data_IF_235046359978
#
_entry.id   IF_235046359978
#
_cell.length_a   1.000
_cell.length_b   1.000
_cell.length_c   1.000
_cell.angle_alpha   90.00
_cell.angle_beta   90.00
_cell.angle_gamma   90.00
#
_symmetry.space_group_name_H-M   'P 1'
#
loop_
_entity.id
_entity.type
_entity.pdbx_description
1 polymer ?
#
# COMPACT_ATOMS: atom_id res chain seq x y z
N UNK A 1 3.18 -2.63 69.01
CA UNK A 1 2.86 -1.16 69.88
C UNK A 1 2.07 -0.74 69.22
N UNK A 2 0.50 -0.43 69.53
CA UNK A 2 -0.32 -0.16 70.22
C UNK A 2 -0.79 0.91 69.73
N UNK A 3 -2.12 1.58 68.90
CA UNK A 3 -3.61 1.35 69.40
C UNK A 3 -3.77 3.01 69.47
N UNK A 4 -4.69 2.85 69.35
CA UNK A 4 -5.98 4.32 69.74
C UNK A 4 -6.62 4.89 68.76
N UNK A 5 -7.77 5.00 67.99
CA UNK A 5 -9.05 4.57 68.26
C UNK A 5 -9.42 6.24 68.88
N UNK A 6 -10.49 7.00 68.02
CA UNK A 6 -11.77 7.26 68.61
C UNK A 6 -12.46 8.09 67.42
N UNK A 7 -13.94 7.70 67.28
CA UNK A 7 -14.79 7.83 67.54
C UNK A 7 -15.55 9.00 67.95
N UNK A 8 -16.53 9.70 66.74
CA UNK A 8 -18.06 9.86 67.46
C UNK A 8 -18.68 10.28 66.69
N UNK A 9 -19.94 10.63 65.76
CA UNK A 9 -21.29 10.70 65.46
C UNK A 9 -21.66 11.91 65.57
N UNK A 10 -22.51 11.49 64.26
CA UNK A 10 -23.96 12.19 64.36
C UNK A 10 -24.45 13.33 63.49
N UNK A 11 -25.35 13.34 63.23
CA UNK A 11 -25.86 14.46 62.25
C UNK A 11 -27.12 14.36 61.45
N UNK A 12 -28.32 13.60 61.77
CA UNK A 12 -29.31 13.75 61.28
C UNK A 12 -29.60 14.66 60.27
N UNK A 13 -30.36 14.75 58.64
CA UNK A 13 -32.20 15.19 59.14
C UNK A 13 -31.51 15.67 57.01
N UNK A 14 -32.84 15.21 56.16
CA UNK A 14 -33.51 15.44 55.36
C UNK A 14 -33.82 15.60 53.88
N UNK A 15 -34.74 14.37 54.00
CA UNK A 15 -35.07 13.64 52.57
C UNK A 15 -35.38 14.57 51.25
N UNK A 16 -34.93 14.24 50.38
CA UNK A 16 -35.82 14.71 49.07
C UNK A 16 -35.83 13.86 47.94
N UNK A 17 -36.76 12.48 47.53
CA UNK A 17 -37.08 12.18 46.43
C UNK A 17 -36.44 12.65 45.74
N UNK A 18 -35.69 12.66 44.55
CA UNK A 18 -36.23 12.76 43.02
C UNK A 18 -35.68 12.15 42.30
N UNK A 19 -36.87 11.29 41.89
CA UNK A 19 -37.14 10.04 40.69
C UNK A 19 -36.68 10.66 39.35
N UNK A 20 -35.64 10.77 39.10
CA UNK A 20 -35.17 11.46 37.75
C UNK A 20 -34.99 9.66 37.07
N UNK A 21 -35.69 9.18 36.00
CA UNK A 21 -35.88 8.58 35.09
C UNK A 21 -34.89 8.69 34.19
N UNK A 22 -33.72 7.95 34.32
CA UNK A 22 -32.90 8.24 33.19
C UNK A 22 -32.98 7.34 32.43
N UNK A 23 -33.85 7.53 30.87
CA UNK A 23 -33.95 6.57 29.95
C UNK A 23 -32.24 6.68 29.54
N UNK A 24 -31.84 5.67 29.71
CA UNK A 24 -30.36 5.63 28.80
C UNK A 24 -31.07 4.66 27.24
N UNK A 25 -30.99 5.98 26.71
CA UNK A 25 -30.94 5.26 24.73
C UNK A 25 -29.56 5.12 25.12
N UNK A 26 -29.79 3.79 25.05
CA UNK A 26 -28.83 2.73 24.01
C UNK A 26 -28.46 3.10 22.82
N UNK A 27 -27.52 4.34 22.23
CA UNK A 27 -27.55 4.20 20.68
C UNK A 27 -26.34 3.54 20.58
N UNK A 28 -27.21 1.99 19.92
CA UNK A 28 -26.38 1.44 18.95
C UNK A 28 -26.19 1.88 17.48
N UNK A 29 -25.06 2.40 17.64
CA UNK A 29 -24.14 2.77 16.59
C UNK A 29 -23.89 1.75 15.64
N UNK A 30 -24.58 1.30 14.73
CA UNK A 30 -24.20 0.79 14.03
C UNK A 30 -23.30 1.07 13.62
N UNK A 31 -21.92 0.50 12.79
CA UNK A 31 -21.06 1.11 11.97
C UNK A 31 -22.11 1.62 10.50
N UNK A 32 -21.59 3.13 10.29
CA UNK A 32 -22.06 3.61 8.90
C UNK A 32 -21.49 3.31 7.89
N UNK A 33 -21.96 2.15 7.16
CA UNK A 33 -20.91 1.45 6.41
C UNK A 33 -20.98 2.55 5.01
N UNK A 34 -20.06 3.67 5.12
CA UNK A 34 -20.27 4.59 3.72
C UNK A 34 -20.55 3.93 2.97
N UNK A 35 -21.79 4.27 1.98
CA UNK A 35 -22.14 3.51 1.00
C UNK A 35 -20.95 3.69 -0.27
N UNK A 36 -20.05 2.47 -0.52
CA UNK A 36 -19.16 2.11 -1.65
C UNK A 36 -19.46 3.00 -2.73
N UNK A 37 -19.25 4.51 -3.48
CA UNK A 37 -19.71 5.16 -4.23
C UNK A 37 -19.95 4.19 -5.95
N UNK A 38 -21.35 4.07 -6.28
CA UNK A 38 -21.51 3.82 -7.30
C UNK A 38 -20.34 3.29 -8.16
N UNK A 39 -19.93 2.52 -8.72
CA UNK A 39 -18.66 2.11 -9.82
C UNK A 39 -18.86 3.20 -10.87
N UNK A 40 -18.02 4.11 -10.60
CA UNK A 40 -17.91 5.38 -11.59
C UNK A 40 -17.48 4.69 -12.60
N UNK A 41 -18.35 4.85 -14.12
CA UNK A 41 -18.35 4.42 -15.14
C UNK A 41 -16.96 5.09 -15.43
N UNK A 42 -15.49 4.92 -15.81
CA UNK A 42 -14.76 5.19 -15.88
C UNK A 42 -15.22 5.98 -16.70
N UNK A 43 -14.81 7.60 -16.87
CA UNK A 43 -15.13 8.45 -17.79
C UNK A 43 -13.74 8.32 -18.43
N UNK A 44 -13.81 8.10 -19.81
CA UNK A 44 -13.08 7.99 -21.02
C UNK A 44 -12.61 9.43 -21.07
N UNK A 45 -11.84 10.18 -19.94
CA UNK A 45 -11.14 11.16 -20.90
C UNK A 45 -10.84 11.46 -22.04
N UNK A 46 -11.32 12.13 -22.91
CA UNK A 46 -11.58 12.32 -24.60
C UNK A 46 -11.20 10.90 -25.06
N UNK A 47 -12.26 10.38 -25.31
CA UNK A 47 -12.75 9.15 -26.02
C UNK A 47 -11.26 8.65 -27.03
N UNK A 48 -10.91 8.02 -26.75
CA UNK A 48 -9.45 7.12 -27.77
C UNK A 48 -8.29 8.50 -27.52
N UNK A 49 -7.89 9.39 -27.01
CA UNK A 49 -7.35 10.31 -27.00
C UNK A 49 -5.53 10.01 -25.90
N UNK A 50 -6.44 9.82 -24.98
CA UNK A 50 -5.33 9.46 -23.28
C UNK A 50 -5.50 8.50 -22.23
N UNK A 51 -5.98 7.43 -22.90
CA UNK A 51 -6.09 6.09 -22.20
C UNK A 51 -7.49 5.80 -21.22
N UNK A 52 -7.51 4.72 -20.90
CA UNK A 52 -8.72 4.37 -19.80
C UNK A 52 -8.61 5.27 -18.60
N UNK A 53 -8.73 6.21 -18.00
CA UNK A 53 -9.29 6.50 -16.83
C UNK A 53 -9.76 6.07 -15.41
N UNK A 54 -9.21 5.47 -13.99
CA UNK A 54 -9.54 5.14 -13.30
C UNK A 54 -9.23 5.90 -12.27
N UNK A 55 -10.31 6.49 -11.53
CA UNK A 55 -9.98 7.30 -10.39
C UNK A 55 -10.08 6.72 -9.35
N UNK A 56 -8.92 6.74 -8.71
CA UNK A 56 -8.90 6.41 -7.09
C UNK A 56 -9.07 7.34 -5.94
N UNK A 57 -9.54 6.35 -4.82
CA UNK A 57 -10.04 7.66 -3.52
C UNK A 57 -8.61 6.87 -2.78
N UNK A 58 -8.49 8.36 -2.30
CA UNK A 58 -7.60 8.55 -1.09
C UNK A 58 -8.33 8.13 0.37
N UNK A 59 -7.53 7.39 0.95
CA UNK A 59 -8.08 6.75 2.43
C UNK A 59 -7.09 7.83 3.70
N UNK A 60 -7.75 8.18 4.41
CA UNK A 60 -6.43 8.82 5.71
C UNK A 60 -7.07 8.14 6.92
N UNK A 61 -6.04 7.47 7.76
CA UNK A 61 -6.26 6.82 9.01
C UNK A 61 -6.01 7.63 9.82
N UNK A 62 -6.71 8.34 10.43
CA UNK A 62 -6.98 9.49 11.95
C UNK A 62 -6.15 9.05 12.72
N UNK A 63 -6.14 7.65 13.03
CA UNK A 63 -5.40 7.12 14.38
C UNK A 63 -3.86 6.68 14.07
N UNK A 64 -3.73 6.40 13.27
CA UNK A 64 -2.13 6.28 12.48
C UNK A 64 -1.46 7.46 11.62
N UNK A 65 -1.87 8.09 11.21
CA UNK A 65 -1.45 9.23 9.99
C UNK A 65 -1.40 8.88 8.93
N UNK A 66 -1.69 7.11 8.77
CA UNK A 66 -1.12 6.04 7.24
C UNK A 66 -2.27 7.17 6.14
N UNK A 67 -2.08 7.70 5.10
CA UNK A 67 -2.33 7.03 3.86
C UNK A 67 -2.59 5.94 3.11
N UNK A 68 -3.38 5.79 2.04
CA UNK A 68 -4.14 4.71 0.94
C UNK A 68 -4.39 5.13 -0.12
N UNK A 69 -4.01 4.96 -1.23
CA UNK A 69 -4.78 4.79 -2.19
C UNK A 69 -5.40 3.74 -2.77
N UNK A 70 -6.79 3.68 -3.31
CA UNK A 70 -7.30 1.80 -4.16
C UNK A 70 -8.56 2.47 -4.93
N UNK A 71 -9.50 1.32 -5.44
CA UNK A 71 -9.98 1.49 -6.43
C UNK A 71 -11.15 0.54 -6.10
N UNK A 72 -11.75 0.30 -6.92
CA UNK A 72 -13.31 -0.93 -6.76
C UNK A 72 -12.92 -2.08 -7.97
N UNK A 73 -12.67 -2.65 -7.31
CA UNK A 73 -12.64 -3.81 -8.68
C UNK A 73 -13.68 -4.80 -9.13
N UNK A 74 -13.69 -5.43 -9.68
CA UNK A 74 -15.13 -6.21 -9.65
C UNK A 74 -14.05 -7.91 -10.04
N UNK A 75 -15.09 -8.70 -9.32
CA UNK A 75 -14.53 -9.81 -8.74
C UNK A 75 -15.50 -11.26 -8.42
N UNK A 76 -15.37 -11.91 -9.49
CA UNK A 76 -16.51 -12.91 -9.62
C UNK A 76 -18.15 -12.02 -9.88
N UNK A 77 -17.99 -10.95 -10.25
CA UNK A 77 -19.12 -10.05 -10.44
C UNK A 77 -19.68 -8.85 -9.31
N UNK A 78 -18.77 -9.32 -8.27
CA UNK A 78 -18.88 -8.32 -7.04
C UNK A 78 -17.90 -7.57 -7.22
N UNK A 79 -18.27 -6.13 -6.63
CA UNK A 79 -17.39 -5.01 -6.41
C UNK A 79 -16.33 -4.95 -4.58
N UNK A 80 -15.17 -5.54 -5.29
CA UNK A 80 -14.04 -5.69 -4.09
C UNK A 80 -13.64 -4.06 -4.14
N UNK A 81 -12.95 -3.14 -3.11
CA UNK A 81 -12.55 -2.05 -2.57
C UNK A 81 -11.16 -2.63 -2.30
N UNK A 82 -10.02 -2.41 -3.12
CA UNK A 82 -8.80 -3.24 -3.00
C UNK A 82 -7.51 -1.18 -3.03
N UNK A 83 -6.81 -1.74 -2.02
CA UNK A 83 -5.91 -0.69 -2.28
C UNK A 83 -5.13 -0.74 -3.70
N UNK A 84 -4.66 -0.17 -3.98
CA UNK A 84 -3.80 -0.12 -5.41
C UNK A 84 -1.97 0.19 -4.28
N UNK A 85 -1.14 -1.02 -4.66
CA UNK A 85 0.01 -0.82 -4.04
C UNK A 85 0.75 -1.40 -5.38
N UNK A 86 1.89 -0.27 -5.80
CA UNK A 86 2.89 -0.47 -7.31
C UNK A 86 3.68 -1.22 -6.46
N UNK A 87 4.27 -1.22 -5.11
CA UNK A 87 5.01 -2.00 -4.46
C UNK A 87 5.53 -3.44 -4.79
N UNK A 88 4.43 -4.00 -4.84
CA UNK A 88 3.74 -5.29 -4.77
C UNK A 88 3.43 -5.83 -6.09
N UNK A 89 3.33 -7.24 -6.28
CA UNK A 89 3.00 -7.89 -7.61
C UNK A 89 1.51 -9.40 -6.87
N UNK A 90 0.80 -9.04 -7.95
CA UNK A 90 -0.79 -9.87 -7.81
C UNK A 90 -1.61 -8.92 -7.08
N UNK A 91 -2.72 -9.93 -6.69
CA UNK A 91 -4.12 -9.40 -5.77
C UNK A 91 -3.96 -10.56 -4.51
N UNK A 92 -4.11 -9.94 -3.49
CA UNK A 92 -4.57 -10.39 -2.18
C UNK A 92 -5.89 -10.09 -1.29
N UNK A 93 -6.51 -10.82 -1.21
CA UNK A 93 -7.97 -10.30 -1.01
C UNK A 93 -8.67 -10.93 0.05
N UNK A 94 -9.31 -10.85 1.25
CA UNK A 94 -9.86 -11.38 2.26
C UNK A 94 -10.84 -12.05 1.82
N UNK A 95 -10.62 -13.53 2.08
CA UNK A 95 -11.53 -14.63 1.55
C UNK A 95 -13.20 -14.29 2.36
N UNK A 96 -13.17 -13.59 2.83
CA UNK A 96 -14.47 -13.27 3.23
C UNK A 96 -15.11 -12.40 2.33
N UNK A 97 -15.05 -11.54 1.33
CA UNK A 97 -15.38 -10.88 0.49
C UNK A 97 -15.52 -11.29 -0.78
N UNK A 98 -14.91 -12.69 -1.29
CA UNK A 98 -15.28 -13.64 -2.16
C UNK A 98 -16.50 -13.94 -2.31
N UNK A 99 -17.38 -14.69 -3.00
CA UNK A 99 -18.24 -15.65 -3.80
C UNK A 99 -17.86 -16.97 -2.78
N UNK A 100 -18.60 -17.15 -2.15
CA UNK A 100 -17.72 -18.77 -1.74
C UNK A 100 -18.09 -19.78 -2.71
N UNK A 101 -18.66 -19.70 -3.74
CA UNK A 101 -18.77 -20.43 -5.02
C UNK A 101 -17.07 -20.79 -5.74
N UNK A 102 -16.15 -19.35 -5.40
CA UNK A 102 -15.19 -19.48 -6.34
C UNK A 102 -13.86 -20.35 -5.99
N UNK A 103 -13.90 -20.90 -4.36
CA UNK A 103 -12.91 -21.66 -3.74
C UNK A 103 -13.17 -23.32 -4.20
N UNK A 104 -12.28 -24.01 -4.86
CA UNK A 104 -11.54 -25.14 -4.82
C UNK A 104 -11.65 -25.32 -3.16
N UNK A 105 -11.79 -26.07 -2.73
CA UNK A 105 -11.77 -26.96 -1.04
C UNK A 105 -9.95 -27.67 -1.30
N UNK A 106 -9.60 -27.28 -2.61
CA UNK A 106 -8.36 -27.64 -2.07
C UNK A 106 -7.24 -26.98 -2.88
N UNK A 107 -7.16 -25.42 -3.01
CA UNK A 107 -6.32 -24.12 -3.52
C UNK A 107 -4.97 -24.44 -3.10
N UNK A 108 -3.95 -24.23 -3.95
CA UNK A 108 -2.50 -24.39 -2.78
C UNK A 108 -2.12 -22.90 -2.03
N UNK A 109 -1.86 -23.43 -1.04
CA UNK A 109 -2.10 -22.59 0.38
C UNK A 109 -0.22 -21.31 -0.19
N UNK A 110 -0.52 -20.57 -0.20
CA UNK A 110 0.61 -19.32 -0.48
C UNK A 110 0.45 -18.53 0.64
N UNK A 111 2.32 -17.65 1.53
CA UNK A 111 2.12 -17.13 2.42
C UNK A 111 2.79 -16.18 1.69
N UNK A 112 2.70 -14.61 2.10
CA UNK A 112 3.31 -13.39 2.07
C UNK A 112 3.81 -12.77 2.83
N UNK A 113 4.91 -12.22 2.69
CA UNK A 113 5.31 -11.59 4.30
C UNK A 113 5.44 -9.80 3.74
N UNK A 114 5.00 -8.73 4.00
CA UNK A 114 5.28 -7.46 3.43
C UNK A 114 6.30 -6.85 4.69
N UNK A 115 6.74 -5.93 4.13
CA UNK A 115 7.94 -5.02 4.75
C UNK A 115 7.45 -4.34 6.71
N UNK A 116 6.01 -4.34 6.56
CA UNK A 116 5.54 -4.89 7.75
C UNK A 116 5.91 -5.30 8.86
N UNK A 117 6.43 -6.57 8.10
CA UNK A 117 6.56 -7.53 8.97
C UNK A 117 5.08 -8.34 9.26
N UNK A 118 3.96 -8.00 8.66
CA UNK A 118 2.99 -8.64 8.99
C UNK A 118 2.96 -9.55 7.34
N UNK A 119 2.51 -10.82 7.79
CA UNK A 119 2.34 -11.98 6.97
C UNK A 119 0.92 -12.31 6.94
N UNK A 120 0.73 -12.64 5.51
CA UNK A 120 -1.00 -12.97 4.91
C UNK A 120 -0.90 -14.23 4.50
N UNK A 121 -1.79 -15.21 4.57
CA UNK A 121 -1.98 -16.85 4.17
C UNK A 121 -3.40 -16.92 3.52
N UNK A 122 -3.33 -17.40 2.58
CA UNK A 122 -4.45 -18.38 2.01
C UNK A 122 -4.60 -18.35 0.86
N UNK A 123 -5.61 -19.40 -0.17
CA UNK A 123 -5.47 -20.55 -0.67
C UNK A 123 -5.36 -19.63 -2.11
N UNK A 124 -4.66 -19.68 -3.42
CA UNK A 124 -4.35 -19.64 -4.58
C UNK A 124 -5.39 -20.00 -5.13
N UNK A 125 -6.48 -18.66 -5.39
CA UNK A 125 -7.43 -19.41 -6.34
C UNK A 125 -7.86 -18.70 -7.97
N UNK A 126 -8.66 -19.15 -8.41
CA UNK A 126 -8.82 -17.78 -10.10
C UNK A 126 -9.97 -17.65 -9.93
N UNK A 127 -10.29 -16.32 -10.26
CA UNK A 127 -11.24 -15.48 -10.65
C UNK A 127 -11.58 -14.68 -11.54
N UNK A 128 -12.99 -14.73 -11.84
CA UNK A 128 -12.95 -13.65 -13.33
C UNK A 128 -13.13 -12.14 -12.40
N UNK A 129 -12.12 -11.42 -13.18
CA UNK A 129 -11.72 -10.02 -12.54
C UNK A 129 -11.78 -8.83 -13.46
N UNK A 130 -12.36 -7.94 -13.61
CA UNK A 130 -12.30 -6.90 -14.16
C UNK A 130 -11.75 -5.69 -13.41
N UNK A 131 -11.74 -4.77 -14.29
CA UNK A 131 -11.78 -3.03 -13.55
C UNK A 131 -12.32 -2.13 -14.99
N UNK A 132 -12.66 -1.03 -14.09
CA UNK A 132 -13.10 -0.08 -14.92
C UNK A 132 -14.10 -0.20 -15.86
N UNK A 133 -14.41 -1.23 -15.97
CA UNK A 133 -15.80 -1.54 -17.29
C UNK A 133 -15.08 -2.72 -17.95
N UNK A 134 -13.59 -3.34 -17.84
CA UNK A 134 -13.02 -3.98 -19.21
C UNK A 134 -13.55 -5.49 -19.21
N UNK A 135 -13.59 -5.81 -19.96
CA UNK A 135 -14.15 -7.68 -20.04
C UNK A 135 -13.10 -8.18 -18.77
N UNK A 136 -14.09 -9.23 -18.14
CA UNK A 136 -13.49 -10.26 -17.37
C UNK A 136 -12.28 -10.96 -17.83
N UNK A 137 -11.44 -11.00 -17.09
CA UNK A 137 -10.48 -12.18 -17.43
C UNK A 137 -10.10 -13.08 -16.11
N UNK A 138 -9.58 -14.26 -16.61
CA UNK A 138 -9.34 -15.18 -15.28
C UNK A 138 -7.86 -14.69 -14.83
N UNK A 139 -8.07 -14.58 -13.45
CA UNK A 139 -7.15 -13.77 -12.67
C UNK A 139 -6.75 -14.95 -11.39
N UNK A 140 -5.70 -15.49 -11.39
CA UNK A 140 -4.86 -16.03 -10.13
C UNK A 140 -4.83 -15.00 -8.62
N UNK A 141 -5.48 -15.23 -7.82
CA UNK A 141 -5.66 -14.61 -6.82
C UNK A 141 -5.09 -14.96 -5.16
N UNK A 142 -4.51 -14.16 -4.19
CA UNK A 142 -4.55 -15.07 -3.04
C UNK A 142 -5.81 -14.56 -2.44
N UNK A 143 -6.81 -15.66 -1.61
CA UNK A 143 -7.65 -15.51 -1.20
C UNK A 143 -7.12 -15.64 0.25
N UNK A 144 -7.08 -14.51 0.76
CA UNK A 144 -6.60 -14.29 2.29
C UNK A 144 -7.36 -14.90 3.19
N UNK A 145 -7.16 -15.89 4.17
CA UNK A 145 -8.10 -16.02 5.07
C UNK A 145 -7.13 -16.04 6.79
N UNK A 146 -5.96 -15.66 6.90
CA UNK A 146 -5.16 -15.63 7.95
C UNK A 146 -4.17 -14.44 7.61
N UNK A 147 -4.18 -13.61 8.89
CA UNK A 147 -3.01 -12.19 8.93
C UNK A 147 -2.86 -12.63 10.01
N UNK A 148 -0.99 -12.42 10.12
CA UNK A 148 -0.36 -12.87 11.03
C UNK A 148 0.90 -11.78 11.35
N UNK A 149 1.37 -11.67 12.46
CA UNK A 149 2.78 -11.16 12.55
C UNK A 149 4.17 -12.29 12.27
N UNK A 150 5.21 -12.00 12.32
CA UNK A 150 6.37 -12.45 12.26
C UNK A 150 6.79 -12.59 13.47
N UNK A 151 7.56 -13.91 14.33
CA UNK A 151 7.92 -13.91 15.27
C UNK A 151 8.68 -12.98 15.50
N UNK A 152 9.72 -12.31 15.01
CA UNK A 152 10.53 -11.31 15.04
C UNK A 152 9.86 -10.03 15.38
N UNK A 153 8.72 -9.94 15.39
CA UNK A 153 7.77 -8.32 15.03
C UNK A 153 6.23 -9.05 15.46
N UNK A 154 6.35 -9.10 16.89
CA UNK A 154 4.97 -9.27 17.34
C UNK A 154 3.89 -8.83 17.46
N UNK A 155 4.40 -6.89 17.16
CA UNK A 155 3.61 -5.95 17.18
C UNK A 155 3.51 -5.01 15.71
N UNK A 156 3.59 -5.98 15.14
CA UNK A 156 3.43 -5.52 13.59
C UNK A 156 1.95 -5.03 13.43
N UNK A 157 1.56 -4.31 12.25
CA UNK A 157 -0.25 -3.92 12.11
C UNK A 157 -1.15 -4.92 11.71
N UNK A 158 -0.69 -6.21 11.65
CA UNK A 158 -1.46 -7.10 11.70
C UNK A 158 -2.78 -7.58 13.07
N UNK A 159 -1.41 -7.12 14.31
CA UNK A 159 -2.13 -6.83 14.88
C UNK A 159 -3.86 -6.16 15.35
N UNK A 160 -3.75 -4.91 14.40
CA UNK A 160 -5.04 -4.31 14.19
C UNK A 160 -5.84 -4.93 13.40
N UNK A 161 -6.18 -6.36 13.44
CA UNK A 161 -7.02 -7.31 12.71
C UNK A 161 -6.45 -7.37 11.19
N UNK A 162 -7.48 -8.09 10.59
CA UNK A 162 -7.57 -8.27 9.16
C UNK A 162 -7.31 -7.27 7.90
N UNK A 163 -7.82 -5.97 8.46
CA UNK A 163 -7.94 -4.19 7.78
C UNK A 163 -6.76 -4.27 8.16
N UNK A 164 -6.11 -4.10 9.26
CA UNK A 164 -4.74 -3.24 9.44
C UNK A 164 -3.87 -3.20 8.46
N UNK A 165 -3.50 -4.73 7.83
CA UNK A 165 -2.70 -4.21 6.59
C UNK A 165 -3.20 -3.93 5.69
N UNK A 166 -4.45 -3.78 4.80
CA UNK A 166 -5.06 -3.49 3.86
C UNK A 166 -5.77 -2.21 4.05
N UNK A 167 -5.20 -1.29 5.03
CA UNK A 167 -5.17 0.33 5.35
C UNK A 167 -6.93 0.51 5.74
N UNK A 168 -7.48 -0.34 6.92
CA UNK A 168 -9.06 -0.33 7.02
C UNK A 168 -9.91 -0.32 6.19
N UNK A 169 -9.77 0.97 4.54
CA UNK A 169 -10.94 0.79 4.28
C UNK A 169 -11.15 0.23 3.04
N UNK A 170 -9.92 -0.60 3.15
CA UNK A 170 -9.40 -2.04 1.94
C UNK A 170 -9.74 -3.10 2.65
N UNK A 171 -10.29 -4.10 0.94
CA UNK A 171 -10.76 -5.44 1.22
C UNK A 171 -9.77 -6.62 0.96
N UNK A 172 -8.67 -6.09 0.50
CA UNK A 172 -7.21 -6.42 0.22
C UNK A 172 -6.03 -5.70 -0.83
N UNK A 173 -5.26 -6.16 -1.43
CA UNK A 173 -4.07 -5.16 -2.17
C UNK A 173 -4.37 -5.58 -3.67
N UNK A 174 -4.36 -4.42 -4.60
CA UNK A 174 -4.07 -5.01 -5.87
C UNK A 174 -2.78 -4.53 -6.09
N UNK A 175 -1.76 -5.47 -5.95
CA UNK A 175 -0.38 -5.25 -6.25
C UNK A 175 0.15 -5.19 -8.14
N UNK A 176 0.54 -4.12 -8.31
CA UNK A 176 0.47 -3.75 -9.80
C UNK A 176 2.38 -3.28 -10.41
N UNK A 177 3.09 -3.44 -9.08
CA UNK A 177 4.31 -3.52 -9.61
C UNK A 177 5.38 -4.01 -10.29
N UNK A 178 6.36 -3.83 -10.21
CA UNK A 178 7.15 -4.95 -10.73
C UNK A 178 7.43 -6.41 -10.23
N UNK A 179 7.95 -7.36 -10.90
CA UNK A 179 8.00 -8.62 -10.31
C UNK A 179 8.75 -8.84 -9.19
N UNK A 180 8.27 -9.59 -7.90
CA UNK A 180 9.49 -9.87 -7.04
C UNK A 180 9.50 -11.70 -7.19
N UNK A 181 10.49 -11.61 -7.24
CA UNK A 181 11.22 -13.42 -8.04
C UNK A 181 10.83 -14.35 -6.45
N UNK A 182 10.40 -13.54 -5.06
CA UNK A 182 10.47 -14.23 -4.15
C UNK A 182 8.49 -14.30 -3.61
N UNK A 183 8.25 -13.70 -4.79
CA UNK A 183 6.35 -14.21 -4.61
C UNK A 183 5.80 -14.81 -5.56
N UNK A 184 5.86 -16.14 -4.69
CA UNK A 184 5.49 -17.72 -6.20
C UNK A 184 3.93 -17.33 -6.36
N UNK A 185 3.20 -16.48 -5.39
CA UNK A 185 2.04 -16.27 -5.88
C UNK A 185 1.49 -15.11 -7.19
N UNK A 186 0.40 -15.64 -7.65
CA UNK A 186 -0.17 -14.38 -8.64
C UNK A 186 0.35 -13.61 -9.55
N UNK A 187 -0.41 -13.74 -10.81
CA UNK A 187 -0.13 -12.85 -11.49
C UNK A 187 -0.60 -11.02 -11.61
N UNK A 188 0.32 -10.39 -11.84
CA UNK A 188 0.40 -8.82 -12.52
C UNK A 188 -0.86 -8.79 -12.62
N UNK A 189 -2.32 -8.20 -12.26
CA UNK A 189 -3.74 -7.85 -12.37
C UNK A 189 -3.64 -6.93 -14.41
N UNK A 190 -2.97 -6.26 -14.03
CA UNK A 190 -3.11 -5.25 -15.45
C UNK A 190 -2.57 -5.85 -16.42
N UNK A 191 -0.99 -6.72 -16.41
CA UNK A 191 -0.80 -7.55 -17.46
C UNK A 191 -1.95 -8.60 -17.68
N UNK A 192 -2.73 -8.88 -16.86
CA UNK A 192 -3.55 -10.11 -17.38
C UNK A 192 -4.76 -9.26 -18.37
N UNK A 193 -5.14 -8.12 -18.15
CA UNK A 193 -5.91 -7.75 -19.02
C UNK A 193 -5.35 -7.71 -20.77
N UNK A 194 -6.63 -7.37 -21.89
CA UNK A 194 -5.50 -7.48 -23.10
C UNK A 194 -4.28 -6.59 -23.04
N UNK A 195 -3.17 -7.06 -23.90
CA UNK A 195 -2.11 -6.51 -24.12
C UNK A 195 -2.72 -4.57 -24.75
N UNK A 196 -3.85 -4.64 -25.22
CA UNK A 196 -3.30 -3.27 -25.57
C UNK A 196 -4.20 -2.18 -24.51
N UNK A 197 -4.50 -2.57 -23.22
CA UNK A 197 -5.21 -2.17 -22.15
C UNK A 197 -3.93 -2.30 -20.86
N UNK A 198 -3.39 -3.49 -20.70
CA UNK A 198 -2.91 -3.61 -19.26
C UNK A 198 -1.14 -3.53 -19.46
N UNK A 199 -0.68 -3.54 -20.88
CA UNK A 199 0.85 -3.74 -20.58
C UNK A 199 1.46 -2.37 -20.31
N UNK A 200 0.48 -1.05 -20.33
CA UNK A 200 0.85 0.38 -20.11
C UNK A 200 -0.33 0.67 -19.42
N UNK A 201 0.67 1.60 -18.33
CA UNK A 201 -0.54 2.67 -17.44
C UNK A 201 0.55 3.18 -17.06
N UNK A 202 0.50 4.47 -15.90
CA UNK A 202 0.60 5.56 -15.13
C UNK A 202 -0.64 5.73 -14.16
N UNK A 203 0.31 5.94 -12.48
CA UNK A 203 -0.53 6.18 -11.81
C UNK A 203 0.45 7.20 -10.83
N UNK A 204 -0.46 8.27 -10.65
CA UNK A 204 -0.19 9.30 -10.05
C UNK A 204 -0.87 9.05 -8.19
N UNK A 205 0.18 9.11 -7.83
CA UNK A 205 0.09 8.81 -6.04
C UNK A 205 -0.41 9.80 -5.67
N UNK A 206 -0.23 12.04 -6.00
CA UNK A 206 -0.79 12.45 -5.21
C UNK A 206 -2.24 12.07 -4.61
N UNK A 207 -2.17 12.09 -3.25
CA UNK A 207 -3.48 12.51 -2.43
C UNK A 207 -4.86 12.93 -2.38
N UNK A 208 -4.60 14.22 -3.21
CA UNK A 208 -5.48 14.94 -3.59
C UNK A 208 -6.48 15.19 -5.01
N UNK A 209 -5.72 14.41 -6.02
CA UNK A 209 -5.90 13.93 -6.82
C UNK A 209 -5.07 12.36 -7.55
N UNK A 210 -5.41 11.31 -6.50
CA UNK A 210 -4.78 10.27 -7.11
C UNK A 210 -5.42 9.29 -8.12
N UNK A 211 -4.67 9.09 -9.29
CA UNK A 211 -5.52 8.43 -10.42
C UNK A 211 -4.49 7.07 -10.73
N UNK A 212 -5.10 6.27 -11.82
CA UNK A 212 -4.62 5.43 -12.70
C UNK A 212 -4.99 5.79 -13.89
N UNK A 213 -4.41 5.49 -15.01
CA UNK A 213 -4.54 5.84 -16.43
C UNK A 213 -3.94 4.50 -16.64
N UNK A 214 -4.61 3.20 -17.73
CA UNK A 214 -4.40 1.99 -18.52
C UNK A 214 -4.36 2.59 -20.10
N UNK A 215 -3.23 1.88 -20.68
CA UNK A 215 -3.30 2.55 -22.05
C UNK A 215 -2.57 3.77 -22.34
N UNK A 216 -1.91 4.61 -21.42
CA UNK A 216 -1.44 6.19 -21.45
C UNK A 216 -1.09 6.94 -23.03
N UNK A 217 -2.25 7.45 -23.27
CA UNK A 217 -1.68 8.13 -25.04
C UNK A 217 0.40 8.66 -24.64
N UNK A 218 0.74 8.78 -26.14
CA UNK A 218 2.45 9.36 -25.89
C UNK A 218 2.42 10.87 -25.62
N UNK A 219 1.10 11.29 -25.62
CA UNK A 219 1.06 13.03 -25.30
C UNK A 219 1.52 12.69 -23.33
N UNK A 220 1.08 12.14 -22.70
CA UNK A 220 0.66 11.92 -21.36
C UNK A 220 2.52 11.25 -20.66
N UNK A 221 2.87 10.62 -21.83
CA UNK A 221 4.30 9.65 -21.02
C UNK A 221 5.25 10.54 -21.19
N UNK A 222 5.30 11.57 -22.82
CA UNK A 222 6.35 11.40 -23.87
C UNK A 222 7.28 12.37 -22.33
N UNK A 223 7.30 13.57 -21.16
CA UNK A 223 7.85 14.34 -20.58
C UNK A 223 8.43 13.04 -19.43
N UNK A 224 8.34 11.54 -19.25
CA UNK A 224 9.11 10.50 -18.30
C UNK A 224 10.65 10.61 -18.78
N UNK A 225 10.80 10.64 -17.52
CA UNK A 225 12.72 9.75 -18.00
C UNK A 225 12.24 7.95 -17.51
N UNK A 226 12.94 7.64 -18.79
CA UNK A 226 12.44 6.03 -19.00
C UNK A 226 13.70 5.54 -18.54
N UNK A 227 13.20 4.59 -17.68
CA UNK A 227 14.54 3.59 -17.34
C UNK A 227 14.33 2.61 -17.22
N UNK A 228 15.14 1.49 -17.56
CA UNK A 228 15.43 -0.12 -18.08
C UNK A 228 14.78 -0.70 -16.44
N UNK A 229 13.62 -1.35 -16.88
CA UNK A 229 13.34 -2.30 -15.34
C UNK A 229 14.49 -3.82 -15.95
N UNK A 230 14.94 -4.69 -14.72
CA UNK A 230 15.90 -5.74 -15.00
C UNK A 230 15.27 -6.67 -15.02
N UNK A 231 15.04 -7.31 -16.48
CA UNK A 231 14.39 -8.49 -17.29
C UNK A 231 15.23 -9.82 -16.25
N UNK A 232 14.61 -10.69 -15.69
CA UNK A 232 14.73 -11.69 -15.63
C UNK A 232 14.56 -12.94 -16.74
N UNK A 233 15.78 -14.32 -16.07
CA UNK A 233 15.71 -15.00 -17.33
C UNK A 233 14.63 -15.42 -17.85
N UNK A 234 13.45 -15.66 -16.81
CA UNK A 234 12.03 -16.16 -17.06
C UNK A 234 11.01 -15.23 -17.55
N UNK A 235 11.73 -13.68 -18.12
CA UNK A 235 10.78 -12.71 -18.58
C UNK A 235 9.88 -12.09 -17.47
N UNK A 236 10.27 -12.40 -16.09
CA UNK A 236 9.53 -11.39 -15.52
C UNK A 236 10.34 -9.90 -15.59
N UNK A 237 9.61 -9.17 -15.07
CA UNK A 237 9.92 -7.31 -14.55
C UNK A 237 10.52 -7.09 -13.54
N UNK A 238 11.56 -7.02 -13.42
CA UNK A 238 11.90 -6.56 -12.14
C UNK A 238 12.45 -5.54 -11.79
N UNK A 239 12.63 -4.57 -10.33
CA UNK A 239 12.86 -3.18 -10.79
C UNK A 239 14.30 -3.22 -10.73
N UNK A 240 14.55 -1.70 -11.28
CA UNK A 240 16.21 -1.29 -11.56
C UNK A 240 16.75 -0.84 -10.38
N UNK A 241 18.19 -1.22 -10.25
CA UNK A 241 19.08 -0.54 -9.55
C UNK A 241 19.01 0.77 -9.46
N UNK A 242 19.17 1.42 -8.28
CA UNK A 242 18.98 3.00 -7.89
C UNK A 242 20.28 3.16 -6.86
N UNK A 243 20.51 4.25 -6.76
CA UNK A 243 21.37 4.28 -5.56
C UNK A 243 20.61 6.03 -4.49
N UNK A 244 20.87 5.78 -3.22
CA UNK A 244 20.63 6.77 -2.63
C UNK A 244 21.70 7.44 -1.84
N UNK A 245 21.61 8.48 -2.02
CA UNK A 245 22.83 9.66 -0.92
C UNK A 245 22.10 10.42 0.12
N UNK A 246 21.79 9.51 1.31
CA UNK A 246 21.52 9.87 2.61
C UNK A 246 22.37 10.87 3.50
N UNK A 247 22.12 12.39 3.00
CA UNK A 247 22.43 13.55 3.88
C UNK A 247 24.01 13.52 3.40
N UNK A 248 25.00 13.63 4.29
CA UNK A 248 26.85 13.70 3.88
C UNK A 248 27.11 12.38 3.93
N UNK A 249 26.50 10.66 4.70
CA UNK A 249 26.66 10.10 5.42
C UNK A 249 26.98 8.78 4.52
N UNK A 250 25.84 8.47 3.90
CA UNK A 250 25.38 7.22 3.13
C UNK A 250 25.15 7.31 1.83
N UNK A 251 25.82 6.67 1.24
CA UNK A 251 25.64 6.28 -0.19
C UNK A 251 25.45 4.62 -0.26
N UNK A 252 24.22 4.61 -1.20
CA UNK A 252 23.85 2.75 -0.94
C UNK A 252 23.09 2.69 -2.54
N UNK A 253 23.60 1.78 -2.99
CA UNK A 253 22.47 1.18 -4.22
C UNK A 253 22.41 0.10 -4.03
N UNK A 254 20.97 -0.27 -4.54
CA UNK A 254 20.03 -1.53 -4.35
C UNK A 254 18.95 -1.16 -5.18
N UNK A 255 18.26 -2.36 -5.56
CA UNK A 255 17.01 -2.23 -6.81
C UNK A 255 15.95 -1.62 -5.41
N UNK A 256 15.39 -0.03 -6.37
CA UNK A 256 14.55 0.85 -5.94
C UNK A 256 13.26 0.29 -6.31
N UNK A 257 12.45 0.34 -5.61
CA UNK A 257 10.74 0.03 -5.37
C UNK A 257 10.14 1.31 -4.83
N UNK A 258 9.10 1.18 -5.94
CA UNK A 258 8.57 2.80 -5.69
C UNK A 258 6.70 2.19 -4.85
N UNK A 259 6.46 1.87 -3.77
CA UNK A 259 5.51 1.56 -3.11
C UNK A 259 4.34 2.60 -2.58
N UNK A 260 2.80 2.32 -3.19
CA UNK A 260 2.15 3.59 -3.39
C UNK A 260 1.31 2.51 -1.67
N UNK A 261 1.48 1.53 -1.86
CA UNK A 261 1.67 0.89 -0.05
C UNK A 261 2.51 0.96 0.87
N UNK A 262 3.47 1.47 0.54
CA UNK A 262 4.48 2.25 1.61
C UNK A 262 4.10 3.11 2.65
N UNK A 263 3.86 2.69 4.04
CA UNK A 263 3.99 3.80 5.09
C UNK A 263 4.96 5.13 4.70
N UNK A 264 6.32 4.83 4.91
CA UNK A 264 7.69 5.01 4.90
C UNK A 264 7.68 6.27 3.70
N UNK A 265 8.34 7.03 3.84
CA UNK A 265 8.66 8.24 3.40
C UNK A 265 9.63 7.63 2.11
N UNK A 266 10.65 7.40 2.94
CA UNK A 266 11.94 6.83 2.10
C UNK A 266 12.16 5.24 3.06
N UNK A 267 12.34 4.49 3.09
CA UNK A 267 13.26 3.48 4.05
C UNK A 267 14.53 2.56 2.89
N UNK A 268 15.46 2.47 3.63
CA UNK A 268 16.17 1.58 3.23
C UNK A 268 16.79 0.40 3.82
N UNK A 269 16.35 -0.44 3.13
CA UNK A 269 16.89 -2.21 3.77
C UNK A 269 18.10 -2.48 3.45
N UNK A 270 18.80 -2.64 4.67
CA UNK A 270 19.86 -3.27 3.87
C UNK A 270 21.02 -4.54 5.30
N UNK A 271 21.66 -5.00 4.58
CA UNK A 271 21.94 -6.43 5.66
C UNK A 271 23.13 -5.47 6.62
N UNK A 272 23.75 -4.58 6.17
CA UNK A 272 24.53 -4.47 6.83
C UNK A 272 24.14 -3.36 7.43
N UNK A 273 24.50 -2.66 8.82
CA UNK A 273 24.06 -1.30 9.69
C UNK A 273 25.47 -0.05 8.68
N UNK A 274 24.98 0.69 8.86
CA UNK A 274 26.04 1.58 8.26
C UNK A 274 26.97 1.96 9.48
N UNK A 275 28.46 2.34 8.86
CA UNK A 275 29.43 2.35 10.24
C UNK A 275 28.89 4.09 11.23
N UNK A 276 27.56 4.23 10.72
CA UNK A 276 27.92 5.71 11.39
C UNK A 276 26.25 5.43 12.51
N UNK A 277 25.88 4.38 12.35
CA UNK A 277 24.41 3.81 13.31
C UNK A 277 25.09 3.48 14.84
N UNK A 278 24.71 3.57 15.31
CA UNK A 278 24.98 3.35 17.22
C UNK A 278 24.71 1.79 17.18
N UNK A 279 24.87 1.00 18.30
CA UNK A 279 24.72 -0.30 18.85
C UNK A 279 23.22 -0.57 18.35
N UNK A 280 22.94 -1.80 17.45
CA UNK A 280 22.09 -2.30 16.85
C UNK A 280 21.27 -3.22 17.39
N UNK A 281 20.32 -2.61 18.17
CA UNK A 281 19.22 -3.85 18.59
C UNK A 281 18.65 -4.19 17.40
N UNK A 282 18.33 -5.65 16.87
CA UNK A 282 18.25 -6.15 16.10
C UNK A 282 16.25 -6.03 15.33
N UNK A 283 15.66 -5.43 16.83
CA UNK A 283 14.45 -5.43 16.69
C UNK A 283 13.91 -3.72 16.40
N UNK A 284 14.96 -3.28 16.39
CA UNK A 284 15.20 -1.26 16.07
C UNK A 284 15.73 -1.02 14.54
N UNK A 285 14.87 0.19 14.08
CA UNK A 285 15.98 0.37 12.49
C UNK A 285 17.30 1.00 13.18
N UNK A 286 18.48 0.35 11.69
CA UNK A 286 19.39 1.19 12.28
C UNK A 286 19.78 2.51 12.50
N UNK A 287 18.70 3.64 12.09
CA UNK A 287 18.58 4.66 11.79
C UNK A 287 17.48 5.14 11.85
N UNK A 288 16.83 6.32 11.65
CA UNK A 288 15.61 6.66 11.48
C UNK A 288 15.22 8.13 12.29
N UNK A 289 15.28 9.43 11.09
CA UNK A 289 15.12 10.50 11.51
C UNK A 289 14.34 11.25 10.02
N UNK A 290 15.00 12.28 9.86
CA UNK A 290 14.87 12.98 8.58
C UNK A 290 16.51 13.68 7.89
N UNK A 291 16.09 12.90 7.09
CA UNK A 291 17.50 13.72 6.08
C UNK A 291 17.19 14.37 5.04
N UNK A 292 18.55 15.13 4.38
CA UNK A 292 18.12 15.35 2.76
C UNK A 292 18.66 13.83 2.20
N UNK A 293 18.05 13.48 1.24
CA UNK A 293 18.17 12.07 0.63
C UNK A 293 18.45 13.07 -1.04
N UNK A 294 19.39 12.23 -2.00
CA UNK A 294 18.98 12.39 -3.37
C UNK A 294 19.30 10.69 -3.79
N UNK A 295 18.17 10.29 -4.27
CA UNK A 295 18.27 8.75 -5.04
C UNK A 295 18.30 9.21 -6.51
N UNK A 296 18.70 8.31 -6.96
CA UNK A 296 19.44 8.33 -8.65
C UNK A 296 19.10 7.06 -9.51
N UNK A 297 18.25 6.91 -10.33
CA UNK A 297 17.78 5.34 -10.80
C UNK A 297 17.80 5.75 -12.60
N UNK A 298 18.50 4.92 -13.07
CA UNK A 298 19.58 5.36 -14.27
C UNK A 298 19.89 7.59 -14.31
N UNK A 299 19.22 7.88 -15.60
CA UNK A 299 19.14 9.34 -15.93
C UNK A 299 18.46 10.27 -15.17
N UNK A 300 17.83 9.67 -14.20
CA UNK A 300 16.54 10.21 -13.18
C UNK A 300 17.27 10.55 -12.18
N UNK A 301 17.14 11.67 -11.67
CA UNK A 301 17.54 11.91 -9.80
C UNK A 301 16.20 13.21 -9.24
N UNK A 302 15.77 12.50 -8.63
CA UNK A 302 15.32 13.60 -7.62
C UNK A 302 16.30 13.77 -5.97
N UNK A 303 15.71 15.11 -5.41
CA UNK A 303 16.02 15.36 -4.43
C UNK A 303 14.86 15.37 -3.05
N UNK A 304 15.01 14.44 -2.07
CA UNK A 304 13.95 15.11 -1.38
C UNK A 304 14.83 15.74 -0.04
N UNK A 305 14.55 16.57 0.43
CA UNK A 305 14.39 17.34 1.96
C UNK A 305 13.51 17.34 3.17
N UNK A 306 14.82 17.19 3.85
CA UNK A 306 13.88 16.63 5.12
C UNK A 306 13.08 16.07 5.46
N UNK A 307 13.71 14.77 4.55
CA UNK A 307 12.74 13.58 4.18
C UNK A 307 13.06 12.47 5.56
N UNK A 308 11.90 11.87 6.05
CA UNK A 308 11.45 10.90 6.79
C UNK A 308 12.14 9.85 6.17
N UNK A 309 13.30 9.13 6.72
CA UNK A 309 13.75 8.09 6.85
C UNK A 309 14.16 7.26 7.66
N UNK A 310 14.06 5.90 7.28
CA UNK A 310 14.54 4.52 7.55
C UNK A 310 15.35 3.83 7.40
N UNK A 311 16.56 3.59 8.23
CA UNK A 311 17.66 2.67 7.86
C UNK A 311 17.14 0.97 8.53
N UNK A 312 16.98 -0.19 7.72
CA UNK A 312 16.58 -0.82 9.06
C UNK A 312 17.18 -2.39 8.21
N UNK A 313 17.28 -3.18 9.21
CA UNK A 313 17.72 -4.19 8.65
C UNK A 313 16.74 -5.37 7.54
N UNK A 314 17.54 -5.71 6.61
CA UNK A 314 16.70 -6.48 5.15
C UNK A 314 16.04 -7.40 5.94
N UNK A 315 14.18 -7.26 5.99
CA UNK A 315 13.35 -8.67 6.38
C UNK A 315 13.44 -9.89 6.29
N UNK A 316 13.03 -9.42 4.98
CA UNK A 316 13.27 -10.64 3.26
C UNK A 316 14.65 -11.01 2.70
N UNK A 317 15.79 -10.60 3.48
CA UNK A 317 16.98 -10.95 2.27
C UNK A 317 17.29 -10.21 1.42
N UNK A 318 18.46 -9.43 1.37
CA UNK A 318 18.43 -8.40 0.04
C UNK A 318 18.32 -6.91 0.61
N UNK A 319 19.02 -6.34 -0.13
CA UNK A 319 19.08 -4.92 -0.28
C UNK A 319 18.34 -4.48 -0.94
N UNK A 320 17.64 -3.52 -0.45
CA UNK A 320 16.52 -2.16 -1.23
C UNK A 320 16.37 -1.16 -0.70
N UNK A 321 15.82 -0.11 -2.13
CA UNK A 321 15.46 1.12 -1.46
C UNK A 321 13.88 1.34 -1.95
N UNK A 322 13.24 1.46 -0.89
CA UNK A 322 11.70 1.45 -0.89
C UNK A 322 11.41 2.89 -0.59
N UNK A 323 10.48 3.67 -1.59
CA UNK A 323 10.11 5.16 -1.71
C UNK A 323 8.63 4.85 -1.31
N UNK A 324 7.87 5.45 -0.31
CA UNK A 324 6.79 5.14 -0.14
C UNK A 324 5.46 6.24 -0.82
N UNK A 325 4.32 6.08 -0.17
CA UNK A 325 3.31 7.02 -0.85
C UNK A 325 3.98 8.59 -0.46
N UNK A 326 4.38 8.50 0.70
CA UNK A 326 4.65 10.23 1.02
C UNK A 326 5.56 10.70 0.14
N UNK A 327 6.55 9.85 -0.33
CA UNK A 327 7.76 10.28 -1.34
C UNK A 327 6.77 10.77 -2.18
N UNK A 328 6.08 9.55 -2.94
CA UNK A 328 5.38 9.77 -4.35
C UNK A 328 4.43 10.84 -4.30
N UNK A 329 4.10 11.47 -3.48
CA UNK A 329 3.23 12.45 -3.79
C UNK A 329 3.61 14.18 -4.80
N UNK A 330 4.78 13.42 -4.91
CA UNK A 330 5.71 14.41 -5.83
C UNK A 330 6.11 13.65 -7.26
N UNK A 331 5.81 12.41 -7.23
CA UNK A 331 6.36 11.18 -8.49
C UNK A 331 5.49 10.79 -9.02
N UNK A 332 5.08 11.11 -10.22
CA UNK A 332 4.31 9.85 -11.40
C UNK A 332 4.86 8.78 -11.70
N UNK A 333 4.56 7.71 -12.06
CA UNK A 333 5.05 6.69 -12.34
C UNK A 333 4.50 6.23 -13.52
N UNK A 334 5.14 5.72 -14.78
CA UNK A 334 4.57 5.29 -15.44
C UNK A 334 5.29 3.96 -15.62
N UNK A 335 4.70 2.77 -15.63
CA UNK A 335 4.85 1.47 -16.33
C UNK A 335 4.82 0.78 -17.77
N UNK A 336 5.32 0.52 -18.31
CA UNK A 336 6.06 0.19 -20.18
C UNK A 336 6.43 -1.21 -19.30
N UNK A 337 5.42 -2.31 -19.53
CA UNK A 337 6.00 -3.72 -19.27
C UNK A 337 6.05 -4.17 -21.10
N UNK A 338 5.39 -3.59 -22.06
CA UNK A 338 5.50 -4.00 -23.49
C UNK A 338 7.05 -3.42 -23.88
N UNK A 339 7.91 -2.79 -23.30
CA UNK A 339 8.90 -2.44 -23.57
C UNK A 339 10.30 -2.73 -21.98
N UNK A 340 9.49 -3.14 -21.10
CA UNK A 340 10.65 -3.09 -19.94
C UNK A 340 10.81 -2.06 -19.34
N UNK A 341 10.68 -1.07 -19.07
CA UNK A 341 10.84 -0.07 -18.99
C UNK A 341 9.73 1.03 -18.25
N UNK A 342 10.52 1.85 -16.57
CA UNK A 342 9.64 2.34 -15.70
C UNK A 342 10.10 4.02 -16.14
N UNK A 343 9.23 4.62 -16.27
CA UNK A 343 8.83 6.11 -16.46
C UNK A 343 9.02 6.63 -15.08
N UNK A 344 9.50 7.84 -15.23
CA UNK A 344 9.75 8.41 -13.55
C UNK A 344 9.48 9.86 -13.86
N UNK A 345 8.72 10.51 -13.83
CA UNK A 345 8.40 12.16 -13.69
C UNK A 345 8.14 12.82 -12.56
N UNK A 346 9.29 13.81 -12.06
CA UNK A 346 8.47 14.81 -10.67
C UNK A 346 7.72 15.76 -11.73
N UNK A 347 6.29 15.92 -10.46
CA UNK A 347 5.20 17.07 -11.14
C UNK A 347 5.92 18.25 -11.53
N UNK A 348 5.43 19.06 -12.84
CA UNK A 348 5.67 20.48 -13.07
C UNK A 348 5.28 21.42 -11.95
N UNK A 349 6.12 22.69 -11.35
CA UNK A 349 5.57 23.09 -10.61
C UNK A 349 3.55 24.11 -11.16
N UNK A 350 3.48 23.97 -12.38
CA UNK A 350 2.95 24.77 -12.44
C UNK A 350 1.26 23.68 -12.59
N UNK A 351 1.31 22.33 -11.87
CA UNK A 351 0.21 21.40 -12.23
C UNK A 351 -0.63 21.85 -10.86
N UNK A 352 0.58 22.35 -9.85
CA UNK A 352 -0.03 22.56 -8.23
C UNK A 352 -1.34 23.45 -8.15
N UNK A 353 -1.14 24.27 -8.77
CA UNK A 353 -2.31 25.70 -9.06
C UNK A 353 -3.42 25.51 -9.95
N UNK A 354 -4.42 24.48 -9.23
CA UNK A 354 -5.77 24.21 -9.27
C UNK A 354 -6.42 24.15 -8.41
N UNK A 355 -6.88 24.88 -7.34
CA UNK A 355 -7.36 25.06 -6.28
C UNK A 355 -9.03 25.08 -6.90
#
# INVERSE_FOLDING_TARGET
>A
MSVHFFRRLAGFAGASIVLALAASLSACSTPISTPVPPATKASLINEGRDGLLVLLSAERSDTRGRASIGLPVQMDGKAVYLMLDTGTTGVRVLSKVLPRSSYPAAGMRTSYTFATDAQVSGATITVPFSIAGTKPVDLAVQAVDEVSCLKINKRCVAQDGYTGEFGWAFSGILGVGADDPRDTCCTQPLRALPANIGQRYLVRANLDRPLLVLSPSNALTKDFTLVPLTMGKDGSAQWPVGCVQVGSKMRFCAPVVFSTGGTDMIRVETDKAPDWADDVDEHKPFAQGNYDVVLGVGDWAHRFNDAQTIIAKAARGGNRIVIGLMALQNIDLYFDFAHGQLGLRAPRNNERMGS
#
